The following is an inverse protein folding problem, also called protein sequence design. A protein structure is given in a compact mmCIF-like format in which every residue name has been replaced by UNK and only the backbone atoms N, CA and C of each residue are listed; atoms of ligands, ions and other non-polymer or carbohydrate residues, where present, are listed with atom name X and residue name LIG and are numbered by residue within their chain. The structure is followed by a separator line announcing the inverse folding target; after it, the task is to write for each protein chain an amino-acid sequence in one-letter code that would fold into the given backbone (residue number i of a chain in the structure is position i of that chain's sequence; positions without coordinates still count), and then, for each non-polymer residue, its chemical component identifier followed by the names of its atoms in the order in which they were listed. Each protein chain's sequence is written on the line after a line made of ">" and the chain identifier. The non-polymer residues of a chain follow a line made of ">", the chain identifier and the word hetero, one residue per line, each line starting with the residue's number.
data_IF_381669516677
#
_entry.id   IF_381669516677
#
_cell.length_a   1.000
_cell.length_b   1.000
_cell.length_c   1.000
_cell.angle_alpha   90.00
_cell.angle_beta   90.00
_cell.angle_gamma   90.00
#
_symmetry.space_group_name_H-M   'P 1'
#
loop_
_entity.id
_entity.type
_entity.pdbx_description
1 polymer ?
#
# COMPACT_ATOMS: atom_id res chain seq x y z
N UNK A 1 -45.11 -2.58 30.06
CA UNK A 1 -43.53 -2.65 29.31
C UNK A 1 -43.67 -1.41 28.35
N UNK A 2 -42.48 -0.38 28.52
CA UNK A 2 -42.06 0.46 27.56
C UNK A 2 -41.69 0.21 26.58
N UNK A 3 -42.26 -0.52 25.50
CA UNK A 3 -41.45 -0.25 24.27
C UNK A 3 -41.02 1.02 23.96
N UNK A 4 -39.29 0.54 24.27
CA UNK A 4 -38.39 1.65 23.20
C UNK A 4 -38.49 1.64 22.46
N UNK A 5 -39.06 2.77 21.60
CA UNK A 5 -38.58 2.89 19.99
C UNK A 5 -37.66 3.64 19.95
N UNK A 6 -37.08 2.84 19.45
CA UNK A 6 -35.17 2.64 18.75
C UNK A 6 -35.51 2.69 17.16
N UNK A 7 -34.42 3.31 16.65
CA UNK A 7 -34.03 3.38 15.32
C UNK A 7 -33.06 2.19 15.67
N UNK A 8 -32.64 1.14 14.89
CA UNK A 8 -31.35 0.29 14.77
C UNK A 8 -30.68 0.45 13.72
N UNK A 9 -29.11 0.97 13.85
CA UNK A 9 -28.45 0.73 12.67
C UNK A 9 -27.17 -0.26 13.15
N UNK A 10 -26.97 -0.85 12.22
CA UNK A 10 -25.29 -2.20 12.22
C UNK A 10 -24.65 -1.54 11.27
N UNK A 11 -23.78 -1.54 12.09
CA UNK A 11 -22.20 -1.38 11.71
C UNK A 11 -21.70 -2.73 11.25
N UNK A 12 -21.02 -3.05 10.05
CA UNK A 12 -21.38 -4.41 9.45
C UNK A 12 -19.60 -3.96 8.78
N UNK A 13 -18.70 -4.92 9.36
CA UNK A 13 -17.51 -5.30 8.71
C UNK A 13 -17.89 -6.57 7.58
N UNK A 14 -18.72 -6.09 6.62
CA UNK A 14 -19.01 -7.10 5.88
C UNK A 14 -19.21 -6.96 4.14
N UNK A 15 -19.03 -8.11 3.12
CA UNK A 15 -19.02 -7.38 1.81
C UNK A 15 -20.70 -7.76 1.36
N UNK A 16 -21.23 -6.82 0.39
CA UNK A 16 -22.73 -6.27 -0.35
C UNK A 16 -23.65 -7.68 0.08
N UNK A 17 -23.23 -8.96 -0.39
CA UNK A 17 -23.87 -10.47 -0.11
C UNK A 17 -24.32 -10.08 0.99
N UNK A 18 -23.32 -10.58 2.37
CA UNK A 18 -23.41 -10.92 3.31
C UNK A 18 -24.06 -9.25 4.32
N UNK A 19 -24.25 -8.61 3.74
CA UNK A 19 -25.44 -7.31 4.46
C UNK A 19 -26.44 -7.54 3.47
N UNK A 20 -26.60 -7.73 2.71
CA UNK A 20 -27.63 -7.72 2.42
C UNK A 20 -28.53 -9.53 2.86
N UNK A 21 -28.05 -10.12 3.01
CA UNK A 21 -28.66 -11.24 3.91
C UNK A 21 -29.17 -10.86 5.43
N UNK A 22 -27.99 -10.35 5.95
CA UNK A 22 -28.61 -9.45 7.34
C UNK A 22 -29.77 -8.71 7.09
N UNK A 23 -29.55 -7.99 6.47
CA UNK A 23 -31.30 -7.03 5.87
C UNK A 23 -32.15 -8.19 5.99
N UNK A 24 -32.05 -9.05 4.96
CA UNK A 24 -33.25 -9.82 5.24
C UNK A 24 -33.81 -10.87 6.18
N UNK A 25 -32.48 -11.28 6.66
CA UNK A 25 -32.81 -12.10 8.59
C UNK A 25 -33.51 -11.15 9.37
N UNK A 26 -32.65 -10.29 9.16
CA UNK A 26 -33.31 -9.30 10.54
C UNK A 26 -33.93 -7.77 9.94
N UNK A 27 -35.39 -7.82 9.86
CA UNK A 27 -36.35 -7.23 9.20
C UNK A 27 -36.19 -5.34 10.46
N UNK A 28 -35.89 -5.65 11.74
CA UNK A 28 -35.52 -4.77 12.97
C UNK A 28 -34.88 -3.79 12.46
N UNK A 29 -33.47 -4.02 11.44
CA UNK A 29 -33.00 -2.82 11.28
C UNK A 29 -33.13 -1.68 10.47
N UNK A 30 -32.88 -0.64 10.76
CA UNK A 30 -33.00 0.66 9.68
C UNK A 30 -32.35 1.13 8.58
N UNK A 31 -31.46 0.57 9.09
CA UNK A 31 -29.68 1.31 8.73
C UNK A 31 -29.05 0.12 8.55
N UNK A 32 -28.00 -0.26 7.42
CA UNK A 32 -27.15 -1.27 7.42
C UNK A 32 -25.90 0.24 6.86
N UNK A 33 -24.48 -0.10 7.69
CA UNK A 33 -23.04 0.65 7.08
C UNK A 33 -22.38 -0.40 6.92
N UNK A 34 -22.04 -0.49 5.83
CA UNK A 34 -20.76 -1.59 5.31
C UNK A 34 -19.39 -1.15 5.29
N UNK A 35 -18.76 -1.74 5.35
CA UNK A 35 -16.54 -1.61 4.75
C UNK A 35 -16.32 -2.29 4.28
N UNK A 36 -16.45 -4.01 4.04
CA UNK A 36 -15.50 -4.71 3.68
C UNK A 36 -16.21 -4.61 2.09
N UNK A 37 -15.84 -3.38 1.42
CA UNK A 37 -16.29 -3.53 -0.11
C UNK A 37 -15.39 -3.10 -1.24
N UNK A 38 -14.81 -3.32 -2.49
CA UNK A 38 -13.93 -2.77 -3.40
C UNK A 38 -14.10 -1.02 -3.46
N UNK A 39 -15.54 -0.66 -3.38
CA UNK A 39 -15.98 0.18 -3.74
C UNK A 39 -17.36 1.06 -2.94
N UNK A 40 -17.48 2.86 -2.89
CA UNK A 40 -18.93 2.95 -2.21
C UNK A 40 -20.25 2.84 -2.74
N UNK A 41 -21.13 2.64 -2.59
CA UNK A 41 -22.22 2.41 -3.07
C UNK A 41 -22.74 3.97 -3.58
N UNK A 42 -23.17 3.67 -4.85
CA UNK A 42 -23.43 4.92 -5.58
C UNK A 42 -25.19 5.95 -5.01
N UNK A 43 -25.39 4.45 -4.61
CA UNK A 43 -26.90 5.03 -4.42
C UNK A 43 -27.44 4.11 -3.00
N UNK A 44 -28.72 4.71 -2.08
CA UNK A 44 -29.18 3.72 -0.75
C UNK A 44 -29.76 2.19 -1.89
N UNK A 45 -28.94 1.20 -1.21
CA UNK A 45 -29.76 0.31 -1.26
C UNK A 45 -30.55 -0.23 -0.27
N UNK A 46 -31.61 -1.20 -0.95
CA UNK A 46 -32.64 -1.49 -0.28
C UNK A 46 -32.62 -3.29 -0.45
N UNK A 47 -32.93 -3.43 1.06
CA UNK A 47 -33.27 -5.17 1.25
C UNK A 47 -34.39 -5.31 2.20
N UNK A 48 -35.30 -5.65 2.22
CA UNK A 48 -36.54 -6.08 3.16
C UNK A 48 -37.08 -4.52 3.01
N UNK A 49 -36.90 -4.07 4.41
CA UNK A 49 -37.44 -3.29 5.56
C UNK A 49 -35.99 -1.98 5.75
N UNK A 50 -34.84 -2.87 5.28
CA UNK A 50 -33.51 -1.99 5.64
C UNK A 50 -33.13 -1.01 4.50
N UNK A 51 -32.49 0.15 4.69
CA UNK A 51 -31.51 0.72 3.99
C UNK A 51 -30.05 0.35 4.04
N UNK A 52 -29.51 0.18 3.13
CA UNK A 52 -27.71 -0.48 3.00
C UNK A 52 -27.49 0.71 2.51
N UNK A 53 -26.17 1.06 3.00
CA UNK A 53 -25.01 2.13 2.54
C UNK A 53 -23.52 1.90 2.85
N UNK A 54 -22.73 1.87 2.41
CA UNK A 54 -21.34 1.45 2.32
C UNK A 54 -20.49 2.56 1.72
N UNK A 55 -18.98 2.93 2.52
CA UNK A 55 -18.02 3.34 2.25
C UNK A 55 -16.60 2.41 1.70
N UNK A 56 -15.82 2.81 0.99
CA UNK A 56 -14.96 1.48 0.65
C UNK A 56 -13.77 2.17 1.96
N UNK A 57 -12.69 1.08 1.77
CA UNK A 57 -11.59 0.99 2.68
C UNK A 57 -10.98 2.48 2.68
N UNK A 58 -9.68 2.70 3.44
CA UNK A 58 -9.16 3.58 3.29
C UNK A 58 -9.30 4.89 3.23
N UNK A 59 -10.57 5.44 3.47
CA UNK A 59 -10.85 7.10 3.75
C UNK A 59 -11.25 7.71 2.65
N UNK A 60 -11.15 7.10 1.47
CA UNK A 60 -11.15 8.10 -0.09
C UNK A 60 -12.62 8.44 -0.45
N UNK A 61 -13.49 8.20 0.62
CA UNK A 61 -14.99 9.14 0.12
C UNK A 61 -15.45 9.35 2.15
N UNK A 62 -16.37 9.99 1.97
CA UNK A 62 -17.26 9.99 3.44
C UNK A 62 -18.57 10.45 2.62
N UNK A 63 -19.33 9.53 3.25
CA UNK A 63 -20.86 9.22 3.04
C UNK A 63 -21.74 9.61 3.90
N UNK A 64 -22.89 10.75 3.59
CA UNK A 64 -23.35 11.43 4.43
C UNK A 64 -24.88 10.96 4.08
N UNK A 65 -25.23 10.74 5.21
CA UNK A 65 -27.30 9.74 5.18
C UNK A 65 -28.11 10.92 5.76
N UNK A 66 -28.67 11.53 5.62
CA UNK A 66 -29.90 12.41 6.33
C UNK A 66 -31.37 11.40 6.04
N UNK A 67 -32.00 11.70 7.24
CA UNK A 67 -33.45 10.50 7.13
C UNK A 67 -34.26 10.86 8.23
N UNK A 68 -35.74 11.05 8.04
CA UNK A 68 -36.55 11.93 9.03
C UNK A 68 -36.81 10.35 9.80
N UNK A 69 -37.33 10.27 11.24
CA UNK A 69 -37.33 9.37 11.83
C UNK A 69 -38.75 9.26 12.23
N UNK A 70 -39.51 7.60 11.59
CA UNK A 70 -40.88 7.81 11.87
C UNK A 70 -41.61 6.67 12.50
N UNK A 71 -42.18 6.59 12.60
CA UNK A 71 -43.44 5.28 13.54
C UNK A 71 -43.70 5.51 14.43
N UNK A 72 -44.13 5.05 15.40
CA UNK A 72 -44.54 4.48 17.43
C UNK A 72 -44.15 3.29 17.75
N UNK A 73 -44.73 2.43 17.33
CA UNK A 73 -43.85 0.77 18.03
C UNK A 73 -42.65 0.76 17.56
N UNK A 74 -42.18 0.78 16.08
CA UNK A 74 -40.91 0.96 15.61
C UNK A 74 -40.53 1.89 15.04
N UNK A 75 -38.92 2.70 15.08
CA UNK A 75 -38.96 3.68 14.41
C UNK A 75 -38.39 3.15 12.94
N UNK A 76 -37.99 4.07 11.73
CA UNK A 76 -37.66 3.77 10.79
C UNK A 76 -37.28 5.02 9.95
N UNK A 77 -36.39 5.10 9.39
CA UNK A 77 -36.18 5.88 8.29
C UNK A 77 -36.69 6.55 7.05
N UNK A 78 -37.06 7.29 6.78
CA UNK A 78 -37.81 7.99 5.79
C UNK A 78 -37.34 8.72 5.20
N UNK A 79 -37.67 9.87 3.91
CA UNK A 79 -37.24 10.51 3.19
C UNK A 79 -35.33 10.85 2.92
N UNK A 80 -34.69 9.74 3.12
CA UNK A 80 -33.47 9.90 2.92
C UNK A 80 -32.96 10.62 1.88
N UNK A 81 -31.90 11.62 2.27
CA UNK A 81 -30.92 12.21 1.53
C UNK A 81 -29.85 11.37 1.99
N UNK A 82 -28.92 11.02 0.18
CA UNK A 82 -27.51 10.31 0.23
C UNK A 82 -26.53 10.77 -0.21
N UNK A 83 -25.42 11.53 -0.03
CA UNK A 83 -24.68 11.84 -1.00
C UNK A 83 -23.14 11.34 -0.84
N UNK A 84 -21.91 10.97 -1.61
CA UNK A 84 -20.97 10.50 -0.92
C UNK A 84 -20.08 11.53 -2.06
N UNK A 85 -19.02 12.11 -1.00
CA UNK A 85 -17.87 12.82 -1.27
C UNK A 85 -16.41 12.22 -1.72
N UNK A 86 -15.37 12.14 -2.79
CA UNK A 86 -14.73 11.94 -2.67
C UNK A 86 -13.79 12.71 -2.39
N UNK A 87 -12.52 12.14 -1.29
CA UNK A 87 -11.64 13.00 -0.41
C UNK A 87 -10.54 13.29 -1.63
N UNK A 88 -10.24 14.60 -1.96
CA UNK A 88 -9.15 15.25 -3.11
C UNK A 88 -8.19 16.06 -2.52
N UNK A 89 -6.91 15.93 -3.16
CA UNK A 89 -5.98 17.24 -2.45
C UNK A 89 -6.16 18.14 -2.27
N UNK A 90 -7.31 18.76 -3.00
CA UNK A 90 -8.13 20.29 -2.44
C UNK A 90 -9.43 20.58 -1.61
N UNK A 91 -9.28 19.75 -0.91
CA UNK A 91 -9.90 20.11 0.27
C UNK A 91 -9.11 20.34 1.09
N UNK A 92 -9.21 21.60 1.81
CA UNK A 92 -7.95 21.92 3.33
C UNK A 92 -8.07 21.27 4.20
N UNK A 93 -7.18 20.69 4.50
CA UNK A 93 -6.43 20.06 5.93
C UNK A 93 -7.09 20.63 7.42
N UNK A 94 -7.07 20.37 7.80
CA UNK A 94 -7.40 20.44 9.73
C UNK A 94 -6.10 20.78 9.91
N UNK A 95 -5.16 21.60 10.55
CA UNK A 95 -4.04 22.19 10.80
C UNK A 95 -4.18 21.32 12.29
N UNK A 96 -4.53 21.02 12.57
CA UNK A 96 -4.67 20.40 14.12
C UNK A 96 -4.30 18.74 13.94
N UNK A 97 -4.88 18.36 13.29
CA UNK A 97 -4.94 16.58 12.46
C UNK A 97 -3.09 16.73 11.94
N UNK A 98 -2.98 17.72 11.21
CA UNK A 98 -1.26 17.55 10.07
C UNK A 98 -0.87 17.29 11.15
N UNK A 99 -0.69 18.55 12.24
CA UNK A 99 0.07 18.67 13.36
C UNK A 99 0.55 17.62 14.25
N UNK A 100 -1.06 16.82 14.53
CA UNK A 100 -0.71 15.68 15.01
C UNK A 100 0.18 14.73 14.58
N UNK A 101 -0.31 14.42 12.97
CA UNK A 101 0.03 13.43 12.08
C UNK A 101 1.56 13.48 11.56
N UNK A 102 2.05 14.69 11.88
CA UNK A 102 3.37 15.46 11.98
C UNK A 102 4.33 14.75 13.05
N UNK A 103 3.59 15.14 14.45
CA UNK A 103 4.03 15.08 15.56
C UNK A 103 4.05 13.16 15.34
N UNK A 104 3.11 12.13 15.06
CA UNK A 104 3.20 11.06 15.29
C UNK A 104 4.49 10.19 14.44
N UNK A 105 4.30 10.93 13.35
CA UNK A 105 5.54 10.21 12.32
C UNK A 105 7.08 10.87 13.04
N UNK A 106 7.43 11.98 14.03
CA UNK A 106 8.55 12.16 14.35
C UNK A 106 8.63 11.43 15.45
N UNK A 107 7.88 11.12 16.14
CA UNK A 107 7.42 10.14 17.30
C UNK A 107 8.26 8.52 16.66
N UNK A 108 7.77 8.29 15.57
CA UNK A 108 7.95 6.81 15.27
C UNK A 108 9.23 6.45 14.83
N UNK A 109 9.72 7.85 13.99
CA UNK A 109 11.77 8.38 13.88
C UNK A 109 12.06 7.91 14.84
N UNK A 110 11.87 8.41 15.55
CA UNK A 110 12.75 7.99 17.38
C UNK A 110 12.80 6.99 18.36
N UNK A 111 11.79 6.03 17.82
CA UNK A 111 11.06 5.15 18.37
C UNK A 111 11.61 3.87 17.61
N UNK A 112 12.44 2.83 18.72
CA UNK A 112 12.99 2.01 18.31
C UNK A 112 11.86 0.70 17.93
N UNK A 113 11.84 0.14 17.07
CA UNK A 113 10.85 -0.89 16.89
C UNK A 113 12.00 -2.38 16.51
N UNK A 114 10.67 -3.83 16.77
CA UNK A 114 11.56 -4.78 16.96
C UNK A 114 11.80 -4.99 15.36
N UNK A 115 10.94 -4.46 14.13
CA UNK A 115 11.96 -4.66 13.17
C UNK A 115 13.19 -3.60 12.54
N UNK A 116 13.92 -3.20 12.99
CA UNK A 116 14.61 -2.38 13.40
C UNK A 116 15.77 -3.47 13.90
N UNK A 117 15.73 -4.75 14.97
CA UNK A 117 16.00 -5.51 15.27
C UNK A 117 17.29 -6.69 14.59
N UNK A 118 17.90 -6.79 14.19
CA UNK A 118 18.74 -7.53 12.84
C UNK A 118 18.00 -8.98 13.17
N UNK A 119 18.25 -9.29 14.18
CA UNK A 119 18.11 -10.56 15.03
C UNK A 119 16.12 -10.82 14.58
N UNK A 120 15.57 -10.13 14.62
CA UNK A 120 14.24 -10.50 14.53
C UNK A 120 14.02 -10.94 13.25
N UNK A 121 14.76 -10.97 11.93
CA UNK A 121 14.19 -11.29 10.90
C UNK A 121 14.89 -12.76 11.05
N UNK A 122 14.14 -14.11 11.03
CA UNK A 122 14.19 -15.24 10.84
C UNK A 122 15.07 -15.40 9.58
N UNK A 123 16.14 -15.76 9.48
CA UNK A 123 16.64 -15.91 8.35
C UNK A 123 16.39 -17.39 7.48
N UNK A 124 15.70 -17.89 8.24
CA UNK A 124 15.28 -19.31 7.88
C UNK A 124 13.50 -19.65 7.85
N UNK A 125 12.74 -18.39 8.32
CA UNK A 125 11.14 -18.40 7.97
C UNK A 125 10.78 -18.72 6.64
N UNK A 126 11.74 -19.07 5.57
CA UNK A 126 10.95 -20.04 4.83
C UNK A 126 11.54 -21.02 4.71
N UNK A 127 11.75 -22.12 5.04
CA UNK A 127 12.30 -23.27 4.70
C UNK A 127 12.68 -23.82 3.66
N UNK A 128 13.69 -24.01 3.37
CA UNK A 128 14.83 -24.18 3.05
C UNK A 128 15.77 -23.22 2.00
N UNK A 129 15.48 -22.34 1.99
CA UNK A 129 16.40 -20.93 1.72
C UNK A 129 17.09 -20.71 2.44
N UNK A 130 18.91 -20.73 1.57
CA UNK A 130 19.81 -20.48 2.12
C UNK A 130 19.93 -18.79 2.10
N UNK A 131 21.08 -18.51 3.26
CA UNK A 131 21.17 -16.98 3.57
C UNK A 131 21.23 -16.32 2.50
N UNK A 132 20.07 -15.29 2.30
CA UNK A 132 19.85 -14.49 1.13
C UNK A 132 21.46 -13.59 1.10
N UNK A 133 21.57 -13.95 0.00
CA UNK A 133 22.95 -12.75 -0.90
C UNK A 133 22.37 -11.63 -0.55
N UNK A 134 23.35 -10.49 0.32
CA UNK A 134 23.59 -9.11 0.47
C UNK A 134 23.28 -8.11 -0.77
N UNK A 135 22.34 -7.04 -0.38
CA UNK A 135 22.02 -6.11 -1.58
C UNK A 135 23.22 -5.40 -1.51
N UNK A 136 23.88 -4.81 -3.00
CA UNK A 136 24.73 -3.71 -3.23
C UNK A 136 24.70 -2.43 -3.61
N UNK A 137 23.58 -2.30 -3.50
CA UNK A 137 22.81 -1.07 -4.21
C UNK A 137 22.95 -0.84 -5.53
N UNK A 138 21.83 0.24 -6.40
CA UNK A 138 21.91 0.62 -7.35
C UNK A 138 23.31 1.28 -8.40
N UNK A 139 24.40 1.79 -7.55
CA UNK A 139 25.03 2.17 -7.93
C UNK A 139 26.21 1.24 -8.43
N UNK A 140 26.27 0.05 -7.91
CA UNK A 140 27.21 -0.94 -8.42
C UNK A 140 26.40 -1.66 -9.46
N UNK A 141 25.34 -1.30 -9.90
CA UNK A 141 25.07 -1.86 -11.32
C UNK A 141 25.40 -0.80 -12.45
N UNK A 142 26.04 0.46 -12.35
CA UNK A 142 26.12 1.29 -13.26
C UNK A 142 27.14 1.36 -13.68
N UNK A 143 28.09 0.59 -13.50
CA UNK A 143 29.53 0.35 -15.01
C UNK A 143 29.59 -0.18 -15.69
N UNK A 144 28.25 -1.27 -15.99
CA UNK A 144 28.35 -2.41 -16.67
C UNK A 144 27.19 -2.57 -17.43
N UNK A 145 26.06 -1.70 -16.72
CA UNK A 145 24.40 -1.51 -17.08
C UNK A 145 24.15 0.05 -16.80
N UNK A 146 25.05 0.86 -17.68
CA UNK A 146 24.96 1.99 -17.76
C UNK A 146 23.74 2.98 -18.56
N UNK A 147 23.29 2.10 -19.24
CA UNK A 147 22.09 2.27 -19.79
C UNK A 147 21.10 2.36 -19.21
N UNK A 148 20.60 0.84 -18.86
CA UNK A 148 19.46 0.63 -18.04
C UNK A 148 19.41 1.08 -16.41
N UNK A 149 20.76 1.48 -15.98
CA UNK A 149 20.47 2.70 -14.77
C UNK A 149 20.37 4.38 -15.12
N UNK A 150 20.85 4.71 -15.78
CA UNK A 150 20.19 5.62 -16.67
C UNK A 150 18.87 5.62 -17.07
N UNK A 151 18.05 4.90 -17.01
CA UNK A 151 16.70 4.79 -17.36
C UNK A 151 15.87 5.05 -15.97
N UNK A 152 16.65 3.85 -14.59
CA UNK A 152 16.06 3.71 -13.65
C UNK A 152 16.33 5.05 -12.93
N UNK A 153 17.53 6.03 -12.90
CA UNK A 153 17.90 7.17 -12.25
C UNK A 153 16.68 8.10 -12.72
N UNK A 154 16.39 7.92 -13.43
CA UNK A 154 15.27 9.30 -14.37
C UNK A 154 14.05 8.62 -13.99
N UNK A 155 13.46 8.08 -13.30
CA UNK A 155 12.34 7.53 -13.26
C UNK A 155 11.77 7.47 -11.70
N UNK A 156 10.56 7.68 -11.39
CA UNK A 156 10.03 7.84 -9.64
C UNK A 156 10.61 7.17 -8.91
N UNK A 157 11.30 5.73 -9.59
CA UNK A 157 11.82 4.54 -8.72
C UNK A 157 13.03 5.46 -8.36
N UNK A 158 13.84 5.89 -9.21
CA UNK A 158 15.24 6.31 -8.05
C UNK A 158 14.80 7.44 -7.34
N UNK A 159 13.68 8.23 -7.37
CA UNK A 159 13.64 9.56 -6.45
C UNK A 159 12.49 8.80 -5.37
N UNK A 160 12.05 8.05 -5.29
CA UNK A 160 11.24 7.25 -4.48
C UNK A 160 11.20 7.77 -3.22
N UNK A 161 12.43 7.59 -2.26
CA UNK A 161 12.77 7.73 -0.57
C UNK A 161 12.76 9.98 -0.15
N UNK A 162 13.20 10.57 -1.59
CA UNK A 162 13.25 11.67 -1.54
C UNK A 162 11.86 12.02 -1.14
N UNK A 163 10.97 11.16 -1.95
CA UNK A 163 9.29 11.65 -1.45
C UNK A 163 8.54 11.60 0.07
N UNK A 164 9.71 11.02 0.82
CA UNK A 164 9.10 10.07 1.78
C UNK A 164 9.63 11.19 2.91
N UNK A 165 11.25 11.33 2.58
CA UNK A 165 11.70 12.71 3.43
C UNK A 165 10.76 13.74 3.41
N UNK A 166 10.75 14.45 2.26
CA UNK A 166 9.68 15.58 1.63
C UNK A 166 8.42 15.29 2.57
N UNK A 167 7.27 14.30 2.96
CA UNK A 167 6.57 14.41 4.06
C UNK A 167 6.72 14.08 5.53
N UNK A 168 7.86 13.67 5.39
CA UNK A 168 8.38 13.16 7.32
C UNK A 168 8.15 11.67 7.57
N UNK A 169 7.98 10.98 6.31
CA UNK A 169 7.92 9.44 6.51
C UNK A 169 8.70 8.42 5.69
N UNK A 170 9.66 8.92 6.03
CA UNK A 170 10.80 8.18 5.71
C UNK A 170 11.57 7.30 6.79
N UNK A 171 10.59 7.27 7.93
CA UNK A 171 11.05 6.19 8.92
C UNK A 171 9.53 4.85 9.19
N UNK A 172 8.45 5.49 8.41
CA UNK A 172 7.31 4.64 8.44
C UNK A 172 7.78 3.16 8.17
N UNK A 173 7.76 2.25 8.87
CA UNK A 173 7.58 0.90 8.13
C UNK A 173 6.44 0.41 7.31
N UNK A 174 5.41 0.87 7.16
CA UNK A 174 4.61 0.51 5.85
C UNK A 174 5.03 1.37 4.64
N UNK A 175 5.66 2.40 4.60
CA UNK A 175 6.34 3.49 3.85
C UNK A 175 7.46 3.12 3.45
N UNK A 176 8.70 2.65 3.94
CA UNK A 176 9.76 2.21 3.98
C UNK A 176 9.27 0.34 3.14
N UNK A 177 8.69 -0.26 2.75
CA UNK A 177 8.39 -1.55 2.33
C UNK A 177 8.39 -1.27 1.53
N UNK A 178 7.75 -0.34 0.71
CA UNK A 178 7.80 0.34 -0.81
C UNK A 178 8.54 1.00 -1.06
N UNK A 179 9.95 1.77 -0.59
CA UNK A 179 10.28 3.06 -1.15
C UNK A 179 12.26 2.54 -0.99
N UNK A 180 12.24 1.43 -0.38
CA UNK A 180 13.86 0.93 -0.38
C UNK A 180 14.00 -0.45 -0.63
N UNK A 181 15.01 -0.89 -0.76
CA UNK A 181 15.30 -2.07 -1.28
C UNK A 181 15.62 -3.10 -0.18
N UNK A 182 15.02 -3.99 -0.32
CA UNK A 182 15.27 -5.55 0.66
C UNK A 182 14.67 -4.98 2.16
N UNK A 183 13.91 -3.84 2.27
CA UNK A 183 12.94 -3.79 3.92
C UNK A 183 12.42 -5.03 4.58
N UNK A 184 12.79 -5.01 5.62
CA UNK A 184 12.07 -6.76 6.39
C UNK A 184 12.69 -8.07 5.85
N UNK A 185 14.15 -7.84 4.41
CA UNK A 185 14.88 -9.57 4.19
C UNK A 185 15.78 -8.76 5.09
N UNK A 186 17.31 -10.33 5.00
CA UNK A 186 18.31 -9.83 5.32
C UNK A 186 18.79 -9.27 4.20
N UNK A 187 19.65 -8.43 5.34
CA UNK A 187 20.93 -7.76 4.44
C UNK A 187 20.16 -6.28 3.54
N UNK A 188 18.65 -6.03 3.85
CA UNK A 188 18.14 -5.15 3.14
C UNK A 188 17.97 -3.76 3.91
N UNK A 189 17.53 -3.16 3.48
CA UNK A 189 17.57 -1.24 3.97
C UNK A 189 16.54 -1.47 5.81
N UNK A 190 17.18 -1.12 6.79
CA UNK A 190 16.75 -0.71 7.89
C UNK A 190 16.14 0.84 8.08
N UNK A 191 15.48 0.99 9.10
CA UNK A 191 15.29 2.63 9.06
C UNK A 191 16.07 2.94 10.37
N UNK A 192 16.05 4.15 10.97
CA UNK A 192 15.91 5.56 10.12
C UNK A 192 16.42 5.70 8.86
N UNK A 193 18.53 5.29 8.92
CA UNK A 193 18.45 5.89 7.83
C UNK A 193 19.75 4.52 7.71
N UNK A 194 19.25 2.79 7.01
CA UNK A 194 19.82 2.41 7.07
C UNK A 194 21.05 2.22 6.11
N UNK A 195 21.53 1.60 5.26
CA UNK A 195 22.46 1.50 4.41
C UNK A 195 22.20 2.74 3.17
N UNK A 196 22.70 3.68 2.76
CA UNK A 196 22.27 4.95 2.10
C UNK A 196 22.15 4.33 0.27
N UNK A 197 22.73 3.02 0.20
CA UNK A 197 22.82 2.62 -1.28
C UNK A 197 21.64 1.80 -1.36
N UNK A 198 20.99 1.15 -0.05
CA UNK A 198 19.72 1.01 -0.50
C UNK A 198 17.62 1.48 0.02
N UNK A 199 18.82 3.11 -0.29
CA UNK A 199 17.27 3.83 -0.18
C UNK A 199 16.52 3.81 -1.88
N UNK A 200 15.42 4.71 -2.45
CA UNK A 200 15.05 4.21 -3.43
C UNK A 200 14.69 3.16 -3.59
N UNK A 201 13.24 2.66 -4.81
CA UNK A 201 13.24 1.80 -5.37
C UNK A 201 14.82 1.07 -6.51
N UNK A 202 15.35 0.48 -5.56
CA UNK A 202 16.61 0.43 -6.71
C UNK A 202 16.74 -0.98 -7.42
N UNK A 203 17.63 -1.07 -8.29
CA UNK A 203 17.86 -2.31 -9.47
C UNK A 203 17.26 -3.66 -8.18
N UNK A 204 17.73 -3.43 -7.52
CA UNK A 204 17.59 -5.11 -6.90
C UNK A 204 16.31 -5.48 -5.51
N UNK A 205 15.29 -4.17 -6.19
CA UNK A 205 13.92 -4.27 -5.86
C UNK A 205 13.14 -5.32 -6.83
N UNK A 206 13.44 -5.04 -7.93
CA UNK A 206 13.39 -5.84 -9.01
C UNK A 206 14.01 -7.59 -9.64
N UNK A 207 15.00 -7.14 -9.18
CA UNK A 207 16.21 -7.84 -10.08
C UNK A 207 17.01 -8.68 -8.99
N UNK A 208 16.52 -8.64 -7.36
CA UNK A 208 16.96 -9.15 -6.65
C UNK A 208 18.33 -8.54 -6.19
N UNK A 209 18.87 -9.34 -4.73
CA UNK A 209 20.36 -9.26 -4.70
C UNK A 209 21.31 -9.60 -5.90
N UNK A 210 22.41 -8.60 -5.79
CA UNK A 210 23.36 -8.74 -6.80
C UNK A 210 24.96 -8.60 -6.50
N UNK A 211 24.91 -9.22 -4.90
CA UNK A 211 26.40 -9.47 -4.93
C UNK A 211 27.02 -10.45 -5.43
N UNK A 212 26.29 -11.66 -5.45
CA UNK A 212 27.77 -12.51 -5.95
C UNK A 212 27.42 -12.28 -7.26
N UNK A 213 26.64 -11.69 -8.28
CA UNK A 213 26.99 -11.28 -9.99
C UNK A 213 28.28 -10.32 -9.59
N UNK A 214 28.02 -9.28 -9.13
CA UNK A 214 29.13 -8.37 -8.92
C UNK A 214 30.58 -9.04 -8.50
N UNK A 215 30.31 -9.92 -7.71
CA UNK A 215 31.81 -10.60 -7.26
C UNK A 215 32.39 -11.28 -7.98
N UNK A 216 31.58 -12.34 -8.83
CA UNK A 216 31.49 -13.41 -9.89
C UNK A 216 32.34 -12.42 -11.13
N UNK A 217 31.76 -11.40 -11.66
CA UNK A 217 32.08 -10.27 -12.95
C UNK A 217 33.67 -9.74 -12.22
N UNK A 218 33.53 -9.36 -11.10
CA UNK A 218 35.45 -9.04 -10.51
C UNK A 218 36.22 -9.67 -10.35
N UNK A 219 36.15 -10.68 -10.13
CA UNK A 219 36.48 -12.44 -10.51
C UNK A 219 37.71 -12.69 -11.51
N UNK A 220 37.05 -12.02 -12.54
CA UNK A 220 36.93 -12.49 -14.44
C UNK A 220 36.05 -13.74 -14.85
N UNK A 221 35.06 -14.13 -13.11
CA UNK A 221 34.96 -15.63 -13.68
C UNK A 221 33.42 -15.16 -14.66
N UNK A 222 32.91 -15.99 -15.23
CA UNK A 222 31.74 -16.22 -16.26
C UNK A 222 30.69 -15.91 -15.59
N UNK A 223 29.95 -14.57 -15.73
CA UNK A 223 28.54 -14.42 -15.47
C UNK A 223 27.57 -15.06 -16.42
N UNK A 224 27.24 -16.63 -16.34
CA UNK A 224 25.68 -16.75 -17.39
C UNK A 224 24.29 -16.51 -16.93
N UNK A 225 24.21 -15.56 -15.90
CA UNK A 225 23.43 -15.03 -15.92
C UNK A 225 22.56 -14.17 -16.31
N UNK A 226 21.13 -14.26 -16.44
CA UNK A 226 20.42 -13.47 -17.52
C UNK A 226 19.53 -13.36 -16.54
N UNK A 227 19.56 -11.75 -16.06
CA UNK A 227 17.95 -11.34 -15.52
C UNK A 227 16.50 -11.92 -15.96
N UNK A 228 15.63 -12.74 -15.13
CA UNK A 228 14.54 -12.83 -15.83
C UNK A 228 13.65 -11.95 -16.29
N UNK A 229 12.50 -11.91 -17.35
CA UNK A 229 11.54 -11.21 -17.43
C UNK A 229 10.72 -10.80 -16.82
N UNK A 230 10.24 -9.56 -15.99
CA UNK A 230 9.95 -8.60 -15.06
C UNK A 230 8.11 -9.15 -15.66
N UNK A 231 6.82 -9.60 -14.88
CA UNK A 231 5.93 -9.21 -15.27
C UNK A 231 4.88 -8.44 -14.32
N UNK A 232 3.65 -8.39 -14.58
CA UNK A 232 2.81 -7.59 -13.53
C UNK A 232 2.82 -7.56 -12.28
N UNK A 233 2.86 -9.02 -11.68
CA UNK A 233 3.24 -9.55 -10.04
C UNK A 233 4.31 -8.56 -9.51
N UNK A 234 5.25 -8.60 -10.37
CA UNK A 234 6.71 -7.97 -9.82
C UNK A 234 6.51 -6.31 -9.58
N UNK A 235 5.66 -6.18 -10.56
CA UNK A 235 5.34 -4.16 -9.76
C UNK A 235 4.28 -4.12 -9.11
N UNK A 236 3.16 -5.31 -8.71
CA UNK A 236 2.46 -5.16 -7.90
C UNK A 236 2.75 -5.78 -6.51
N UNK A 237 3.93 -5.76 -6.20
CA UNK A 237 4.47 -6.25 -5.12
C UNK A 237 4.63 -4.63 -4.10
N UNK A 238 4.35 -3.65 -4.88
CA UNK A 238 3.96 -2.16 -4.32
C UNK A 238 3.00 -1.29 -4.75
N UNK A 239 2.91 -1.38 -6.29
CA UNK A 239 1.73 -1.30 -7.11
C UNK A 239 0.27 -1.97 -6.64
N UNK A 240 -0.32 -1.85 -5.39
CA UNK A 240 -1.65 -2.63 -5.25
C UNK A 240 -2.22 -1.22 -3.98
N UNK A 241 -3.84 -1.54 -3.97
CA UNK A 241 -4.16 -1.21 -2.48
C UNK A 241 -4.39 0.17 -2.89
N UNK A 242 -3.94 0.84 -1.50
CA UNK A 242 -4.14 2.69 -1.15
C UNK A 242 -3.35 3.64 -1.11
N UNK A 243 -1.99 3.02 -1.28
CA UNK A 243 -0.99 4.01 -1.56
C UNK A 243 -0.49 3.69 -3.31
N UNK A 244 -1.47 3.42 -4.39
CA UNK A 244 -0.71 3.07 -5.74
C UNK A 244 -2.02 3.88 -6.31
N UNK A 245 -1.54 4.46 -7.57
CA UNK A 245 -2.97 4.35 -8.05
C UNK A 245 -3.11 3.43 -8.97
N UNK A 246 -4.23 2.71 -9.88
CA UNK A 246 -4.77 1.76 -10.26
C UNK A 246 -3.80 1.11 -10.95
N UNK A 247 -3.24 0.14 -10.89
CA UNK A 247 -2.02 -0.64 -11.34
C UNK A 247 -2.66 -1.23 -13.00
N UNK A 248 -1.98 -0.24 -14.39
CA UNK A 248 -2.10 -0.77 -15.18
C UNK A 248 -0.93 -0.86 -16.39
N UNK A 249 -0.53 -2.32 -16.32
CA UNK A 249 0.91 -2.51 -17.25
C UNK A 249 1.28 -1.91 -18.36
N UNK A 250 0.52 -1.43 -18.99
CA UNK A 250 0.81 -0.75 -20.37
C UNK A 250 0.68 0.61 -20.05
N UNK A 251 0.54 1.42 -18.97
CA UNK A 251 1.08 2.65 -18.26
C UNK A 251 1.76 2.61 -17.78
N UNK A 252 2.26 1.50 -16.91
CA UNK A 252 3.28 1.74 -16.02
C UNK A 252 4.75 1.28 -16.35
N UNK A 253 4.75 -0.10 -17.03
CA UNK A 253 6.04 -0.83 -17.67
C UNK A 253 6.86 0.28 -18.33
N UNK A 254 6.21 0.93 -19.53
CA UNK A 254 7.28 1.97 -20.39
C UNK A 254 8.02 2.84 -19.87
N UNK A 255 7.49 3.48 -19.06
CA UNK A 255 8.44 4.26 -17.75
C UNK A 255 9.65 3.84 -17.20
N UNK A 256 9.88 2.29 -17.25
CA UNK A 256 11.03 1.82 -16.65
C UNK A 256 11.76 0.89 -17.01
N UNK A 257 11.33 0.30 -18.67
CA UNK A 257 11.73 -0.94 -19.86
C UNK A 257 13.13 -0.52 -20.05
N UNK A 258 13.26 -1.37 -19.83
CA UNK A 258 15.09 -1.74 -20.18
C UNK A 258 15.64 -3.46 -20.12
N UNK A 259 16.54 -3.57 -20.75
CA UNK A 259 17.64 -4.65 -20.93
C UNK A 259 17.51 -5.30 -22.28
N UNK A 260 18.24 -4.34 -23.40
CA UNK A 260 18.27 -4.84 -24.82
C UNK A 260 19.82 -4.74 -25.01
N UNK A 261 20.75 -4.67 -23.75
CA UNK A 261 21.87 -4.14 -24.23
C UNK A 261 22.50 -5.77 -24.51
N UNK A 262 24.01 -5.67 -25.47
CA UNK A 262 24.40 -7.13 -25.64
C UNK A 262 25.81 -6.59 -24.37
N UNK A 263 26.22 -7.71 -23.11
CA UNK A 263 27.19 -7.89 -22.15
C UNK A 263 28.74 -7.32 -23.45
N UNK A 264 28.74 -6.16 -22.54
CA UNK A 264 30.27 -5.58 -22.91
C UNK A 264 30.99 -6.61 -22.25
N UNK A 265 31.67 -7.27 -22.77
CA UNK A 265 32.34 -8.46 -22.34
C UNK A 265 34.09 -7.11 -22.90
N UNK A 266 34.56 -7.22 -21.81
CA UNK A 266 36.15 -6.69 -21.79
C UNK A 266 37.14 -7.38 -21.49
#
# INVERSE_FOLDING_TARGET
>A
MRTISIVMILLAFADELEMRRLAKDYYELALIVGGDVPGPTQDILKENESMIVFTTNQARTVGTLSATVTGEKRKRLTDPAYQIQLLKEEIPQNKELLAMAHSYRAEIRQTALDLDNPESVDPNAIPGVGPSAPYVGSASCRDCHAKDYAIWEKSGHGHAFATLEKKGSDADPHCISCHTVGSGKPGGYRRPMGSKSLVDVGCESCHGPGSEHVARYRDGKQTNFKFRPLGAGDCMTCHYGEFSRPFDWDKFWPQVAHGSEKPVIK
#
